data_IF_859023697475
#
_entry.id   IF_859023697475
#
_cell.length_a   1.000
_cell.length_b   1.000
_cell.length_c   1.000
_cell.angle_alpha   90.00
_cell.angle_beta   90.00
_cell.angle_gamma   90.00
#
_symmetry.space_group_name_H-M   'P 1'
#
loop_
_entity.id
_entity.type
_entity.pdbx_description
1 polymer ?
#
# COMPACT_ATOMS: atom_id res chain seq x y z
N UNK A 1 -0.88 -11.08 29.69
CA UNK A 1 -2.38 -9.96 29.08
C UNK A 1 -2.20 -8.46 28.92
N UNK A 2 -2.75 -8.71 28.08
CA UNK A 2 -3.03 -6.93 27.23
C UNK A 2 -4.13 -6.59 28.55
N UNK A 3 -4.11 -5.63 29.31
CA UNK A 3 -5.20 -4.92 30.33
C UNK A 3 -5.13 -3.77 30.02
N UNK A 4 -7.01 -3.53 29.40
CA UNK A 4 -7.64 -2.40 29.10
C UNK A 4 -8.38 -1.69 30.90
N UNK A 5 -7.97 -0.17 30.37
CA UNK A 5 -9.12 0.29 31.44
C UNK A 5 -10.62 0.23 31.06
N UNK A 6 -10.90 0.62 29.76
CA UNK A 6 -12.39 0.31 28.87
C UNK A 6 -12.33 -0.86 27.80
N UNK A 7 -13.27 -2.30 27.58
CA UNK A 7 -13.86 -2.98 26.11
C UNK A 7 -14.56 -2.28 26.05
N UNK A 8 -14.47 -1.86 24.68
CA UNK A 8 -15.66 -1.38 23.66
C UNK A 8 -15.75 -2.25 22.47
N UNK A 9 -17.08 -2.61 22.32
CA UNK A 9 -17.17 -3.57 20.78
C UNK A 9 -18.60 -2.87 20.18
N UNK A 10 -18.60 -2.35 19.29
CA UNK A 10 -19.94 -1.94 18.55
C UNK A 10 -19.63 -0.45 17.89
N UNK A 11 -20.75 0.23 17.24
CA UNK A 11 -20.02 1.07 16.49
C UNK A 11 -20.20 2.33 17.11
N UNK A 12 -18.85 2.84 16.38
CA UNK A 12 -18.43 4.54 16.83
C UNK A 12 -18.44 5.09 15.40
N UNK A 13 -19.41 6.48 15.66
CA UNK A 13 -19.13 7.44 14.45
C UNK A 13 -18.59 8.59 14.99
N UNK A 14 -18.05 9.40 13.30
CA UNK A 14 -17.43 10.22 13.59
C UNK A 14 -17.83 11.32 12.08
N UNK A 15 -18.12 11.91 13.26
CA UNK A 15 -18.51 13.37 11.67
C UNK A 15 -17.70 15.04 11.97
N UNK A 16 -17.74 15.23 10.43
CA UNK A 16 -16.63 16.50 10.47
C UNK A 16 -17.31 17.58 9.39
N UNK A 17 -17.32 18.42 9.28
CA UNK A 17 -17.45 19.54 8.06
C UNK A 17 -15.90 19.33 7.21
N UNK A 18 -15.92 19.19 6.32
CA UNK A 18 -14.94 19.69 5.40
C UNK A 18 -15.13 20.69 4.35
N UNK A 19 -13.95 21.30 3.48
CA UNK A 19 -14.13 22.27 2.94
C UNK A 19 -13.67 21.54 1.64
N UNK A 20 -14.18 21.68 0.60
CA UNK A 20 -13.85 21.24 -0.76
C UNK A 20 -12.90 22.53 -1.70
N UNK A 21 -11.61 22.60 -2.15
CA UNK A 21 -11.16 23.78 -2.42
C UNK A 21 -11.69 24.05 -4.31
N UNK A 22 -11.62 25.06 -4.97
CA UNK A 22 -12.42 25.62 -6.35
C UNK A 22 -11.33 24.07 -7.39
N UNK A 23 -9.89 24.64 -7.22
CA UNK A 23 -8.62 24.15 -7.72
C UNK A 23 -9.12 22.22 -7.53
N UNK A 24 -10.09 21.58 -7.13
CA UNK A 24 -10.53 20.35 -7.14
C UNK A 24 -11.45 19.82 -8.08
N UNK A 25 -11.97 20.92 -8.19
CA UNK A 25 -13.33 20.50 -9.40
C UNK A 25 -13.02 20.24 -10.95
N UNK A 26 -13.29 19.28 -11.43
CA UNK A 26 -12.84 18.20 -12.52
C UNK A 26 -11.73 17.13 -11.88
N UNK A 27 -11.57 17.23 -10.78
CA UNK A 27 -10.72 16.00 -10.43
C UNK A 27 -11.41 14.63 -10.20
N UNK A 28 -11.06 13.57 -9.57
CA UNK A 28 -11.34 12.62 -8.94
C UNK A 28 -10.66 12.63 -7.32
N UNK A 29 -11.75 12.51 -6.52
CA UNK A 29 -11.54 13.05 -5.01
C UNK A 29 -11.68 11.62 -4.17
N UNK A 30 -10.91 11.30 -4.05
CA UNK A 30 -10.53 10.40 -2.74
C UNK A 30 -10.49 10.06 -1.52
N UNK A 31 -11.36 9.75 -0.70
CA UNK A 31 -11.11 9.62 0.80
C UNK A 31 -10.49 7.59 1.54
N UNK A 32 -9.06 7.76 1.45
CA UNK A 32 -8.21 7.02 2.01
C UNK A 32 -8.52 6.72 3.80
N UNK A 33 -8.64 5.34 4.30
CA UNK A 33 -8.52 5.34 5.50
C UNK A 33 -7.43 3.84 5.62
N UNK A 34 -5.99 4.44 6.18
CA UNK A 34 -5.02 3.32 5.85
C UNK A 34 -5.10 2.33 6.57
N UNK A 35 -5.84 2.58 8.29
CA UNK A 35 -5.90 1.67 9.19
C UNK A 35 -6.96 1.51 9.91
N UNK A 36 -8.53 1.08 9.54
CA UNK A 36 -9.49 0.49 10.37
C UNK A 36 -10.34 -0.51 10.55
N UNK A 37 -10.96 -0.71 11.33
CA UNK A 37 -12.03 -1.62 11.19
C UNK A 37 -12.97 -1.18 10.07
N UNK A 38 -14.03 -2.23 9.89
CA UNK A 38 -15.40 -2.17 8.66
C UNK A 38 -15.96 -0.51 8.99
N UNK A 39 -16.07 -0.18 7.68
CA UNK A 39 -16.43 1.25 7.65
C UNK A 39 -17.85 1.30 6.92
N UNK A 40 -18.68 2.18 7.18
CA UNK A 40 -19.62 3.07 6.22
C UNK A 40 -19.43 4.46 5.89
N UNK A 41 -19.74 5.00 4.65
CA UNK A 41 -19.09 6.59 4.57
C UNK A 41 -20.79 7.20 3.85
N UNK A 42 -21.01 8.34 4.48
CA UNK A 42 -21.43 9.46 3.66
C UNK A 42 -21.28 10.64 3.95
N UNK A 43 -21.75 11.54 2.92
CA UNK A 43 -21.29 12.55 1.82
C UNK A 43 -23.13 13.34 2.31
N UNK A 44 -23.03 14.45 2.78
CA UNK A 44 -23.89 15.26 3.07
C UNK A 44 -25.80 14.61 2.90
N UNK A 45 -25.15 13.31 4.03
CA UNK A 45 -26.55 12.15 4.48
C UNK A 45 -26.80 11.52 3.37
N UNK A 46 -25.97 11.34 2.40
CA UNK A 46 -25.86 10.73 0.81
C UNK A 46 -24.83 9.46 1.26
N UNK A 47 -25.47 8.07 1.70
CA UNK A 47 -24.71 6.27 1.48
C UNK A 47 -23.58 6.63 0.32
N UNK A 48 -22.34 6.58 0.68
CA UNK A 48 -21.53 6.27 -0.23
C UNK A 48 -21.20 4.97 -0.81
N UNK A 49 -20.94 4.28 0.11
CA UNK A 49 -20.43 2.87 0.14
C UNK A 49 -19.65 2.30 1.91
N UNK A 50 -19.65 1.06 1.57
CA UNK A 50 -19.03 0.29 2.61
C UNK A 50 -17.62 -0.38 2.25
N UNK A 51 -16.68 -1.22 3.36
CA UNK A 51 -15.68 -1.69 3.49
C UNK A 51 -15.56 -2.42 4.55
N UNK A 52 -15.01 -4.06 4.48
CA UNK A 52 -14.92 -4.70 5.43
C UNK A 52 -12.88 -4.72 5.53
N UNK A 53 -12.53 -4.14 5.06
CA UNK A 53 -10.54 -3.99 4.26
C UNK A 53 -10.02 -3.88 6.13
N UNK A 54 -9.62 -4.74 6.28
CA UNK A 54 -8.68 -4.50 7.69
C UNK A 54 -6.68 -4.47 7.96
N UNK A 55 -6.56 -4.82 6.34
CA UNK A 55 -5.55 -5.12 6.42
C UNK A 55 -4.99 -4.30 5.17
N UNK A 56 -5.33 -3.87 4.63
CA UNK A 56 -4.93 -2.61 3.40
C UNK A 56 -5.97 -1.14 3.63
N UNK A 57 -5.54 -0.52 3.16
CA UNK A 57 -6.15 1.01 3.09
C UNK A 57 -7.50 0.81 2.27
N UNK A 58 -8.44 1.34 3.28
CA UNK A 58 -10.03 1.69 2.34
C UNK A 58 -10.16 2.62 1.89
N UNK A 59 -10.45 2.39 0.66
CA UNK A 59 -10.64 4.00 -0.23
C UNK A 59 -11.78 3.91 -0.43
N UNK A 60 -12.70 4.98 -1.04
CA UNK A 60 -13.52 5.35 -1.44
C UNK A 60 -13.52 6.49 -2.37
N UNK A 61 -14.11 6.25 -3.86
CA UNK A 61 -14.13 7.32 -4.45
C UNK A 61 -15.78 8.42 -4.46
N UNK A 62 -14.94 9.62 -4.29
CA UNK A 62 -16.41 10.44 -3.98
C UNK A 62 -16.52 11.77 -4.28
N UNK A 63 -15.93 11.44 -6.05
CA UNK A 63 -16.00 12.09 -7.08
C UNK A 63 -17.22 12.67 -7.40
N UNK A 64 -18.01 11.69 -7.33
CA UNK A 64 -19.61 11.75 -7.71
C UNK A 64 -20.50 12.76 -6.88
N UNK A 65 -20.10 13.09 -5.43
CA UNK A 65 -20.73 13.40 -4.14
C UNK A 65 -20.32 14.85 -4.05
N UNK A 66 -18.38 15.13 -3.81
CA UNK A 66 -18.34 16.36 -3.51
C UNK A 66 -18.14 17.35 -4.66
N UNK A 67 -18.21 18.79 -4.47
CA UNK A 67 -17.85 19.81 -5.48
C UNK A 67 -17.49 20.54 -4.42
N UNK A 68 -16.41 21.79 -4.99
CA UNK A 68 -16.27 22.84 -4.35
C UNK A 68 -17.27 23.64 -3.50
N UNK A 69 -16.53 23.35 -1.77
CA UNK A 69 -17.43 24.27 -1.26
C UNK A 69 -17.56 23.24 0.31
N UNK A 70 -18.52 23.96 1.14
CA UNK A 70 -18.57 23.13 2.64
C UNK A 70 -19.30 21.71 1.89
N UNK A 71 -18.91 20.52 2.98
CA UNK A 71 -19.87 19.32 3.02
C UNK A 71 -19.16 18.08 4.29
N UNK A 72 -20.58 17.47 4.67
CA UNK A 72 -20.50 16.78 6.06
C UNK A 72 -19.90 15.62 5.26
N UNK A 73 -18.71 15.02 6.26
CA UNK A 73 -18.30 13.66 6.42
C UNK A 73 -19.01 12.92 7.43
N UNK A 74 -19.21 11.89 7.18
CA UNK A 74 -19.77 10.60 8.44
C UNK A 74 -19.12 9.55 7.99
N UNK A 75 -18.45 9.02 8.92
CA UNK A 75 -17.45 7.45 8.39
C UNK A 75 -18.41 6.88 10.34
N UNK A 76 -19.12 5.66 9.86
CA UNK A 76 -19.61 5.05 10.67
C UNK A 76 -18.08 3.56 11.13
N UNK A 77 -18.06 3.42 11.98
CA UNK A 77 -16.43 2.61 12.27
C UNK A 77 -17.28 1.22 13.16
N UNK A 78 -17.41 -0.11 13.08
CA UNK A 78 -17.50 -0.76 13.50
C UNK A 78 -16.82 -2.49 13.58
N UNK A 79 -16.09 -2.76 15.26
CA UNK A 79 -15.29 -3.64 15.39
C UNK A 79 -16.41 -4.52 15.81
N UNK A 80 -17.19 -4.44 16.22
CA UNK A 80 -18.42 -5.73 16.22
C UNK A 80 -19.03 -6.71 15.31
N UNK A 81 -20.40 -6.23 14.98
CA UNK A 81 -21.28 -6.72 14.24
C UNK A 81 -21.17 -7.14 12.89
N UNK A 82 -20.60 -5.77 12.23
CA UNK A 82 -19.99 -6.58 10.97
C UNK A 82 -18.98 -7.17 11.08
N UNK A 83 -18.20 -7.60 11.87
CA UNK A 83 -17.28 -8.66 11.67
C UNK A 83 -17.52 -10.41 11.96
N UNK A 84 -17.37 -11.02 11.33
CA UNK A 84 -17.79 -12.28 11.20
C UNK A 84 -17.30 -13.05 12.54
N UNK A 85 -18.02 -13.84 13.32
CA UNK A 85 -17.21 -14.18 14.31
C UNK A 85 -16.38 -15.28 14.69
N UNK A 86 -16.05 -15.81 13.84
CA UNK A 86 -14.49 -16.45 13.56
C UNK A 86 -13.39 -15.65 13.24
N UNK A 87 -13.06 -14.34 12.75
CA UNK A 87 -12.48 -13.29 12.97
C UNK A 87 -12.47 -12.90 14.17
N UNK A 88 -13.44 -12.59 15.35
CA UNK A 88 -13.12 -12.14 16.57
C UNK A 88 -12.42 -12.79 17.34
N UNK A 89 -12.40 -14.38 17.03
CA UNK A 89 -12.28 -15.49 17.78
C UNK A 89 -10.82 -15.45 17.37
N UNK A 90 -10.23 -15.71 16.05
CA UNK A 90 -9.11 -16.44 15.57
C UNK A 90 -8.35 -15.33 15.00
N UNK A 91 -8.89 -13.82 14.30
CA UNK A 91 -7.73 -13.22 13.95
C UNK A 91 -7.01 -12.77 14.79
N UNK A 92 -5.35 -12.83 14.49
CA UNK A 92 -4.63 -11.93 15.20
C UNK A 92 -4.85 -10.21 15.28
N UNK A 93 -5.66 -10.10 14.03
CA UNK A 93 -6.30 -8.41 13.92
C UNK A 93 -7.16 -8.20 14.57
N UNK A 94 -7.61 -8.89 15.48
CA UNK A 94 -9.15 -8.79 16.21
C UNK A 94 -8.88 -9.07 17.30
N UNK A 95 -8.51 -10.16 17.72
CA UNK A 95 -8.67 -11.21 18.78
C UNK A 95 -8.06 -10.21 19.97
N UNK A 96 -8.73 -10.47 21.43
CA UNK A 96 -8.41 -9.93 22.50
C UNK A 96 -6.87 -10.29 23.45
N UNK A 97 -6.84 -11.77 22.89
CA UNK A 97 -5.83 -12.95 23.23
C UNK A 97 -4.59 -12.44 22.65
N UNK A 98 -4.38 -11.86 21.80
CA UNK A 98 -2.87 -10.90 21.14
C UNK A 98 -2.90 -9.80 20.87
N UNK A 99 -3.87 -8.94 20.59
CA UNK A 99 -4.02 -7.55 20.77
C UNK A 99 -5.53 -7.19 21.17
N UNK A 100 -5.85 -5.80 21.03
CA UNK A 100 -7.15 -5.36 21.75
C UNK A 100 -7.81 -5.34 20.22
N UNK A 101 -9.02 -5.25 20.73
CA UNK A 101 -9.97 -5.21 19.68
C UNK A 101 -10.49 -3.67 19.50
N UNK A 102 -9.55 -3.09 19.09
CA UNK A 102 -9.51 -1.89 18.93
C UNK A 102 -10.77 -0.97 17.85
N UNK A 103 -11.46 0.56 18.40
CA UNK A 103 -11.88 0.95 17.56
C UNK A 103 -11.58 2.33 16.88
N UNK A 104 -11.93 2.46 16.14
CA UNK A 104 -11.66 3.74 15.11
C UNK A 104 -10.50 4.18 14.10
N UNK A 105 -10.34 4.90 13.85
CA UNK A 105 -9.48 5.18 12.56
C UNK A 105 -7.71 4.89 13.01
N UNK A 106 -6.56 4.41 12.80
CA UNK A 106 -5.69 4.36 13.73
C UNK A 106 -4.01 4.86 12.80
N UNK A 107 -4.57 4.92 11.04
CA UNK A 107 -3.62 5.32 10.33
C UNK A 107 -4.05 7.18 9.67
N UNK A 108 -3.56 6.67 8.41
CA UNK A 108 -4.01 8.08 7.77
C UNK A 108 -5.24 8.00 7.68
N UNK A 109 -6.26 8.92 7.69
CA UNK A 109 -7.14 9.48 6.96
C UNK A 109 -7.28 10.84 6.60
N UNK A 110 -7.16 10.94 5.13
CA UNK A 110 -6.81 11.69 4.16
C UNK A 110 -7.93 11.83 2.67
N UNK A 111 -8.25 13.31 2.62
CA UNK A 111 -9.08 13.24 1.09
C UNK A 111 -7.56 13.83 0.16
N UNK A 112 -7.76 13.25 -0.85
CA UNK A 112 -6.88 12.99 -2.46
C UNK A 112 -8.00 13.51 -3.14
N UNK A 113 -7.11 14.39 -4.00
CA UNK A 113 -7.52 15.23 -5.39
C UNK A 113 -6.73 14.87 -6.62
N UNK A 114 -7.02 13.82 -7.49
CA UNK A 114 -6.14 13.07 -8.51
C UNK A 114 -6.78 13.73 -9.59
N UNK A 115 -5.89 13.88 -10.90
CA UNK A 115 -6.18 14.37 -11.97
C UNK A 115 -7.58 12.71 -12.57
N UNK A 116 -8.38 12.73 -13.21
CA UNK A 116 -8.78 11.88 -14.10
C UNK A 116 -8.44 10.35 -14.32
N UNK A 117 -7.53 11.40 -15.77
CA UNK A 117 -6.59 10.24 -15.88
C UNK A 117 -5.39 10.52 -15.28
N UNK A 118 -5.15 9.30 -14.37
CA UNK A 118 -4.03 8.84 -13.57
C UNK A 118 -3.27 7.62 -13.37
N UNK A 119 -2.28 7.78 -12.87
CA UNK A 119 -1.57 6.24 -12.57
C UNK A 119 -2.15 5.84 -11.21
N UNK A 120 -3.24 4.34 -11.75
CA UNK A 120 -3.78 4.08 -10.34
C UNK A 120 -2.87 3.04 -9.74
N UNK A 121 -1.92 2.39 -10.13
CA UNK A 121 -0.69 1.29 -9.78
C UNK A 121 0.47 1.42 -9.98
N UNK A 122 1.93 1.09 -9.73
CA UNK A 122 2.89 0.38 -10.17
C UNK A 122 2.87 -0.96 -9.54
N UNK A 123 3.14 -1.86 -10.30
CA UNK A 123 3.74 -3.49 -9.23
C UNK A 123 4.56 -3.45 -10.62
N UNK A 124 6.06 -4.06 -9.84
CA UNK A 124 7.25 -4.32 -10.31
C UNK A 124 7.78 -5.74 -10.10
N UNK A 125 8.03 -6.60 -11.10
CA UNK A 125 8.40 -8.15 -10.81
C UNK A 125 9.16 -8.02 -11.09
N UNK A 126 10.37 -8.12 -10.65
CA UNK A 126 11.79 -8.54 -11.04
C UNK A 126 12.35 -9.82 -11.41
N UNK A 127 13.09 -10.47 -12.11
CA UNK A 127 13.94 -11.17 -12.68
C UNK A 127 15.18 -10.97 -13.09
N UNK A 128 15.75 -11.60 -11.20
CA UNK A 128 17.02 -11.64 -11.41
C UNK A 128 18.18 -12.04 -11.87
N UNK A 129 17.66 -13.24 -12.35
CA UNK A 129 18.50 -14.28 -13.53
C UNK A 129 18.74 -13.42 -14.67
N UNK A 130 18.04 -13.00 -15.20
CA UNK A 130 17.71 -12.41 -16.49
C UNK A 130 18.10 -10.92 -16.72
N UNK A 131 18.24 -10.57 -15.81
CA UNK A 131 18.54 -8.76 -14.73
C UNK A 131 17.64 -7.59 -15.80
N UNK A 132 16.01 -8.05 -15.59
CA UNK A 132 14.92 -7.69 -16.03
C UNK A 132 14.28 -7.30 -15.17
N UNK A 133 13.21 -6.06 -15.54
CA UNK A 133 12.03 -6.43 -14.58
C UNK A 133 10.90 -6.08 -15.41
N UNK A 134 9.89 -6.63 -15.19
CA UNK A 134 8.26 -6.20 -15.84
C UNK A 134 7.86 -5.19 -14.90
N UNK A 135 7.54 -3.76 -15.57
CA UNK A 135 6.72 -2.81 -15.13
C UNK A 135 5.46 -2.89 -15.49
N UNK A 136 4.28 -3.25 -14.44
CA UNK A 136 3.22 -3.22 -14.99
C UNK A 136 2.47 -2.17 -13.90
N UNK A 137 1.74 -1.46 -15.06
CA UNK A 137 1.28 0.25 -14.91
C UNK A 137 -0.22 0.44 -15.13
N UNK A 138 -0.90 0.42 -13.71
CA UNK A 138 -3.02 0.40 -13.69
C UNK A 138 -2.74 1.70 -14.01
N UNK A 139 -3.47 2.37 -15.20
CA UNK A 139 -4.60 3.71 -14.95
C UNK A 139 -5.87 3.67 -14.78
N UNK A 140 -6.29 4.75 -14.50
CA UNK A 140 -7.65 5.24 -14.58
C UNK A 140 -8.03 5.93 -15.26
N UNK A 141 -8.67 5.70 -16.49
CA UNK A 141 -9.19 5.90 -17.68
C UNK A 141 -10.91 6.17 -17.54
N UNK A 142 -11.30 6.82 -17.34
CA UNK A 142 -12.97 6.94 -17.25
C UNK A 142 -13.61 7.45 -18.56
N UNK A 143 -12.97 7.72 -19.51
CA UNK A 143 -12.58 8.27 -20.40
C UNK A 143 -13.26 7.28 -21.97
N UNK A 144 -12.85 5.88 -21.23
CA UNK A 144 -12.64 4.72 -21.96
C UNK A 144 -12.49 5.41 -23.73
N UNK A 145 -11.36 6.35 -23.77
CA UNK A 145 -10.55 7.30 -25.00
C UNK A 145 -9.72 6.61 -25.00
N UNK A 146 -9.39 6.38 -26.52
CA UNK A 146 -7.92 5.83 -27.02
C UNK A 146 -7.09 7.57 -26.50
N UNK A 147 -5.88 7.30 -25.83
CA UNK A 147 -5.39 8.32 -25.61
C UNK A 147 -3.89 7.67 -26.04
N UNK A 148 -2.91 9.20 -26.80
CA UNK A 148 -1.70 8.81 -27.28
C UNK A 148 -0.84 9.40 -25.72
N UNK A 149 -0.19 8.61 -25.48
CA UNK A 149 0.93 9.10 -24.29
C UNK A 149 2.14 8.61 -24.13
N UNK A 150 3.34 9.66 -23.74
CA UNK A 150 4.84 9.07 -23.72
C UNK A 150 4.83 8.68 -22.52
N UNK A 151 5.45 7.39 -21.74
CA UNK A 151 5.43 6.74 -20.80
C UNK A 151 7.42 6.82 -20.58
N UNK A 152 7.20 7.47 -19.65
CA UNK A 152 9.12 7.44 -18.94
C UNK A 152 9.26 7.28 -17.84
N UNK A 153 10.11 5.82 -17.96
CA UNK A 153 10.32 5.44 -16.48
C UNK A 153 11.69 5.62 -15.94
N UNK A 154 11.73 6.10 -15.08
CA UNK A 154 13.88 6.08 -14.38
C UNK A 154 13.68 5.21 -12.80
N UNK A 155 14.50 4.46 -13.20
CA UNK A 155 14.83 3.82 -12.03
C UNK A 155 16.39 4.19 -11.83
N UNK A 156 16.29 4.75 -10.17
CA UNK A 156 18.01 4.78 -9.91
C UNK A 156 17.82 3.79 -8.14
N UNK A 157 19.09 3.40 -8.64
CA UNK A 157 19.26 2.50 -7.15
C UNK A 157 19.75 3.64 -5.67
N UNK A 158 19.46 3.08 -4.98
CA UNK A 158 19.81 3.84 -3.48
C UNK A 158 19.50 2.77 -2.45
N UNK A 159 19.71 3.54 -1.43
CA UNK A 159 20.83 2.44 0.14
C UNK A 159 21.74 1.68 -0.06
N UNK A 160 22.38 2.48 -0.88
CA UNK A 160 23.86 1.72 -1.58
C UNK A 160 24.83 2.60 -1.88
N UNK A 161 25.83 2.54 -1.79
CA UNK A 161 27.20 3.46 -2.02
C UNK A 161 27.62 3.29 -3.67
N UNK A 162 26.61 2.53 -4.57
CA UNK A 162 27.17 1.91 -5.50
C UNK A 162 25.92 3.14 -6.81
N UNK A 163 26.33 3.80 -7.94
CA UNK A 163 25.26 3.94 -8.32
C UNK A 163 25.18 3.33 -9.76
N UNK A 164 23.75 3.42 -9.87
CA UNK A 164 22.93 2.67 -11.20
C UNK A 164 21.57 3.48 -11.45
N UNK A 165 21.48 3.49 -12.72
CA UNK A 165 20.20 4.15 -13.41
C UNK A 165 19.93 3.80 -14.03
N UNK A 166 18.92 3.67 -14.61
CA UNK A 166 17.57 3.17 -16.23
C UNK A 166 17.11 4.14 -16.24
N UNK A 167 16.87 4.49 -17.58
CA UNK A 167 15.88 5.05 -18.45
C UNK A 167 15.29 4.48 -19.55
N UNK A 168 13.85 4.51 -19.43
CA UNK A 168 12.65 3.99 -20.25
C UNK A 168 12.07 4.90 -21.18
N UNK A 169 11.74 4.92 -22.06
CA UNK A 169 11.02 5.91 -22.67
C UNK A 169 10.11 5.00 -23.87
N UNK A 170 8.86 5.48 -23.68
CA UNK A 170 8.27 4.76 -25.11
C UNK A 170 6.95 5.52 -25.38
N UNK A 171 6.62 5.89 -26.45
CA UNK A 171 5.38 6.41 -27.11
C UNK A 171 3.82 4.89 -26.65
N UNK A 172 2.84 5.25 -26.85
CA UNK A 172 1.86 4.35 -26.34
C UNK A 172 0.84 4.93 -26.52
N UNK A 173 -0.36 3.96 -27.40
CA UNK A 173 -1.66 4.11 -27.63
C UNK A 173 -2.50 3.49 -26.26
N UNK A 174 -3.08 4.34 -25.02
CA UNK A 174 -3.71 3.24 -24.35
C UNK A 174 -4.93 3.22 -24.49
N UNK A 175 -5.19 2.03 -24.88
CA UNK A 175 -7.11 1.34 -25.14
C UNK A 175 -7.26 0.82 -23.73
N UNK A 176 -6.47 0.12 -22.91
CA UNK A 176 -6.66 -0.20 -21.92
C UNK A 176 -6.15 0.05 -20.78
N UNK A 177 -7.09 0.04 -19.46
CA UNK A 177 -6.48 0.39 -18.12
C UNK A 177 -5.05 -0.34 -17.90
N UNK A 178 -4.38 -1.10 -18.30
CA UNK A 178 -2.57 -1.96 -17.61
C UNK A 178 -1.73 -1.66 -19.24
N UNK A 179 -1.03 -1.60 -18.65
CA UNK A 179 0.20 -1.47 -20.10
C UNK A 179 1.55 -2.33 -18.96
N UNK A 180 2.08 -2.55 -19.72
CA UNK A 180 3.13 -3.75 -18.91
C UNK A 180 4.13 -3.55 -19.75
N UNK A 181 5.47 -3.64 -19.40
CA UNK A 181 6.79 -2.76 -20.06
C UNK A 181 7.94 -3.81 -19.42
N UNK A 182 8.25 -5.27 -20.45
CA UNK A 182 10.11 -5.75 -20.04
C UNK A 182 11.06 -4.61 -19.98
N UNK A 183 11.75 -4.55 -19.13
CA UNK A 183 13.12 -3.33 -18.96
C UNK A 183 13.97 -4.03 -18.69
N UNK A 184 15.14 -3.81 -19.34
CA UNK A 184 16.64 -4.86 -19.06
C UNK A 184 16.97 -3.66 -18.09
N UNK A 185 18.07 -4.58 -17.28
CA UNK A 185 18.22 -3.35 -15.92
C UNK A 185 19.94 -3.38 -16.34
N UNK A 186 20.53 -3.92 -17.57
CA UNK A 186 21.93 -3.83 -17.54
C UNK A 186 22.95 -4.99 -17.06
N UNK A 187 24.08 -4.91 -17.04
CA UNK A 187 25.53 -6.03 -17.08
C UNK A 187 25.65 -5.66 -15.12
N UNK A 188 25.38 -4.22 -15.48
CA UNK A 188 25.74 -4.04 -13.83
C UNK A 188 24.88 -3.81 -12.77
N UNK A 189 23.52 -4.18 -12.94
CA UNK A 189 22.79 -3.91 -12.07
C UNK A 189 22.82 -4.56 -11.13
N UNK A 190 22.27 -3.37 -9.74
CA UNK A 190 22.62 -4.25 -8.83
C UNK A 190 21.59 -5.04 -7.84
N UNK A 191 21.75 -6.45 -7.51
CA UNK A 191 20.97 -7.37 -6.76
C UNK A 191 20.17 -7.02 -5.59
N UNK A 192 18.99 -7.39 -4.61
CA UNK A 192 19.03 -7.19 -3.48
C UNK A 192 19.73 -8.47 -3.04
N UNK A 193 19.68 -8.73 -1.90
CA UNK A 193 20.56 -9.37 -0.86
C UNK A 193 20.38 -9.60 0.50
N UNK A 194 20.47 -10.28 2.02
CA UNK A 194 20.40 -10.27 2.58
C UNK A 194 21.12 -9.15 3.15
N UNK A 195 22.70 -9.17 2.58
CA UNK A 195 23.79 -8.68 3.29
C UNK A 195 24.13 -7.23 2.24
N UNK A 196 23.64 -7.47 0.76
CA UNK A 196 23.72 -5.46 0.27
C UNK A 196 22.29 -5.77 0.01
N UNK A 197 21.04 -5.28 0.73
CA UNK A 197 20.07 -4.63 0.83
C UNK A 197 19.56 -3.33 -0.33
N UNK A 198 20.05 -3.51 -1.64
CA UNK A 198 20.08 -2.56 -2.31
C UNK A 198 18.47 -2.80 -3.31
N UNK A 199 18.07 -1.48 -2.88
CA UNK A 199 17.04 -1.09 -3.76
C UNK A 199 16.77 -0.06 -4.70
N UNK A 200 15.45 -0.06 -5.13
CA UNK A 200 15.75 0.73 -6.72
C UNK A 200 14.27 1.85 -6.44
N UNK A 201 14.47 2.98 -6.72
CA UNK A 201 13.19 3.68 -6.63
C UNK A 201 12.77 3.85 -7.98
N UNK A 202 12.24 3.51 -8.58
CA UNK A 202 11.02 3.54 -9.71
C UNK A 202 9.89 4.47 -9.93
N UNK A 203 10.51 5.82 -11.04
CA UNK A 203 10.02 6.80 -11.28
C UNK A 203 8.92 6.54 -12.69
N UNK A 204 7.42 6.49 -12.58
CA UNK A 204 7.04 6.55 -13.91
C UNK A 204 6.04 7.85 -13.79
N UNK A 205 6.55 8.31 -15.20
CA UNK A 205 5.86 9.81 -15.62
C UNK A 205 4.84 9.61 -17.37
N UNK A 206 3.72 9.89 -17.01
CA UNK A 206 2.73 9.90 -18.15
C UNK A 206 2.45 11.02 -18.54
N UNK A 207 2.32 11.16 -20.07
CA UNK A 207 2.14 12.60 -20.49
C UNK A 207 1.66 12.14 -21.72
N UNK A 208 0.54 13.38 -22.28
CA UNK A 208 -0.03 12.85 -23.46
C UNK A 208 -0.75 14.58 -23.52
N UNK A 209 -1.62 14.71 -24.33
CA UNK A 209 -2.63 15.85 -24.87
C UNK A 209 -3.37 15.83 -23.65
N UNK A 210 -3.21 17.25 -22.71
CA UNK A 210 -4.24 17.08 -21.52
C UNK A 210 -4.07 15.95 -20.16
N UNK A 211 -3.12 15.01 -20.31
CA UNK A 211 -2.95 14.30 -19.74
C UNK A 211 -1.39 14.59 -18.95
N UNK A 212 -1.29 14.34 -17.60
CA UNK A 212 0.00 14.54 -16.74
C UNK A 212 0.12 13.32 -15.35
N UNK A 213 1.00 12.81 -15.20
CA UNK A 213 0.65 12.21 -13.73
C UNK A 213 2.06 11.54 -13.88
N UNK A 214 2.17 11.14 -12.81
CA UNK A 214 3.70 10.88 -11.66
C UNK A 214 3.48 10.40 -10.61
N UNK A 215 3.80 8.88 -10.71
CA UNK A 215 4.20 7.78 -9.51
C UNK A 215 5.43 7.58 -9.13
N UNK A 216 5.58 6.93 -8.11
CA UNK A 216 6.90 6.23 -7.64
C UNK A 216 6.62 5.43 -7.12
N UNK A 217 7.06 3.65 -6.79
CA UNK A 217 7.14 3.02 -5.85
C UNK A 217 8.67 2.47 -5.52
N UNK A 218 8.78 1.47 -5.21
CA UNK A 218 10.56 1.14 -4.60
C UNK A 218 10.40 -1.06 -5.21
N UNK A 219 11.18 -1.13 -5.06
CA UNK A 219 11.65 -2.62 -5.67
C UNK A 219 13.22 -2.96 -5.17
N UNK A 220 13.33 -4.40 -4.95
CA UNK A 220 14.45 -4.95 -4.85
C UNK A 220 14.98 -6.15 -5.93
N UNK A 221 15.69 -5.65 -6.95
CA UNK A 221 15.93 -6.90 -7.96
C UNK A 221 16.54 -8.04 -6.94
N UNK A 222 15.55 -8.88 -7.42
CA UNK A 222 16.57 -10.14 -6.56
C UNK A 222 14.60 -11.11 -7.13
N UNK A 223 15.10 -12.80 -7.12
CA UNK A 223 14.44 -13.83 -7.31
C UNK A 223 14.56 -14.28 -5.59
N UNK A 224 13.36 -14.78 -5.23
CA UNK A 224 13.47 -15.90 -4.24
C UNK A 224 12.22 -16.79 -4.76
N UNK A 225 13.16 -18.47 -4.75
CA UNK A 225 12.63 -19.29 -5.33
C UNK A 225 12.54 -20.32 -4.00
N UNK A 226 11.56 -21.31 -4.29
CA UNK A 226 11.84 -23.00 -3.38
C UNK A 226 12.62 -23.61 -4.47
N UNK A 227 13.72 -24.32 -4.08
CA UNK A 227 14.12 -25.72 -5.03
C UNK A 227 14.36 -26.64 -4.17
N UNK A 228 13.75 -27.87 -4.33
CA UNK A 228 13.53 -28.87 -3.91
C UNK A 228 12.32 -28.48 -2.21
N UNK A 229 13.46 -29.00 -1.06
CA UNK A 229 13.71 -28.74 0.21
C UNK A 229 14.15 -27.41 0.62
N UNK A 230 14.67 -26.42 -0.20
CA UNK A 230 15.79 -25.21 0.45
C UNK A 230 14.84 -24.01 -0.29
N UNK A 231 15.38 -23.03 0.06
CA UNK A 231 15.07 -21.72 -0.29
C UNK A 231 16.13 -20.79 -0.80
N UNK A 232 16.27 -20.04 -2.48
CA UNK A 232 17.00 -19.59 -2.65
C UNK A 232 16.93 -18.22 -2.70
N UNK A 233 18.00 -17.24 -2.54
CA UNK A 233 17.74 -16.06 -3.20
C UNK A 233 18.78 -15.54 -4.00
N UNK A 234 18.49 -15.25 -5.80
CA UNK A 234 19.13 -14.93 -6.63
C UNK A 234 20.51 -16.45 -6.80
N UNK A 235 19.95 -17.92 -6.40
CA UNK A 235 20.28 -18.73 -7.33
C UNK A 235 21.45 -19.31 -5.81
N UNK A 236 21.37 -18.19 -4.51
CA UNK A 236 22.13 -18.75 -3.56
C UNK A 236 21.22 -19.12 -2.83
N UNK A 237 21.40 -20.39 -1.86
CA UNK A 237 20.51 -21.27 -0.81
C UNK A 237 20.76 -20.47 -0.33
N UNK A 238 19.24 -20.36 0.65
CA UNK A 238 18.69 -18.95 2.00
C UNK A 238 18.48 -19.91 3.06
N UNK A 239 19.05 -19.91 4.33
CA UNK A 239 18.22 -20.31 5.24
C UNK A 239 17.37 -18.83 6.15
N UNK A 240 16.44 -19.07 6.12
CA UNK A 240 15.09 -18.58 6.91
C UNK A 240 15.10 -18.38 8.17
N UNK A 241 15.96 -17.47 8.95
CA UNK A 241 15.95 -16.88 10.57
C UNK A 241 14.60 -16.52 10.67
N UNK A 242 13.35 -17.62 10.99
CA UNK A 242 11.98 -16.45 10.89
C UNK A 242 11.72 -15.75 12.12
N UNK A 243 11.12 -14.78 12.38
CA UNK A 243 10.44 -14.69 13.77
C UNK A 243 8.75 -14.75 13.35
N UNK A 244 7.54 -15.38 14.05
CA UNK A 244 6.48 -15.57 14.26
C UNK A 244 6.25 -13.98 14.96
N UNK A 245 4.80 -13.56 14.00
CA UNK A 245 4.48 -12.30 14.32
C UNK A 245 2.83 -12.71 14.30
N UNK A 246 2.51 -12.57 15.70
CA UNK A 246 0.89 -12.43 16.32
C UNK A 246 0.21 -11.09 16.51
N UNK A 247 0.70 -10.11 15.94
CA UNK A 247 0.27 -8.67 16.32
C UNK A 247 0.07 -8.41 17.59
N UNK A 248 0.85 -8.51 18.56
CA UNK A 248 1.35 -8.19 19.46
C UNK A 248 2.07 -6.94 19.86
N UNK A 249 1.45 -5.74 20.31
CA UNK A 249 1.99 -4.76 20.89
C UNK A 249 1.62 -3.97 22.08
N UNK A 250 1.99 -4.51 23.21
CA UNK A 250 1.18 -4.01 24.67
C UNK A 250 1.13 -2.89 25.22
N UNK A 251 1.74 -2.31 24.39
CA UNK A 251 2.09 -0.49 24.99
C UNK A 251 0.85 -0.02 23.85
N UNK A 252 0.22 -0.35 23.11
CA UNK A 252 -0.31 1.02 22.13
C UNK A 252 -1.48 0.19 22.32
N UNK A 253 -1.89 -1.25 22.09
CA UNK A 253 -2.70 -2.37 22.06
C UNK A 253 -3.30 -2.44 20.68
N UNK A 254 -2.61 -1.72 19.67
CA UNK A 254 -2.50 -1.56 17.85
C UNK A 254 -1.03 -1.57 17.50
N UNK A 255 -1.11 -2.17 15.95
CA UNK A 255 0.02 -1.97 15.11
C UNK A 255 0.73 -0.40 15.22
N UNK A 256 1.23 -0.50 15.29
CA UNK A 256 2.37 0.83 14.84
C UNK A 256 1.98 1.43 13.76
N UNK A 257 1.86 2.51 13.49
CA UNK A 257 1.22 3.75 12.20
C UNK A 257 2.50 4.30 11.99
N UNK A 258 3.46 4.05 12.20
CA UNK A 258 4.80 5.26 12.13
C UNK A 258 6.09 4.37 11.67
N UNK A 259 6.60 4.99 10.92
CA UNK A 259 8.03 4.23 10.15
C UNK A 259 9.27 3.93 11.19
N UNK A 260 9.09 5.10 12.57
CA UNK A 260 10.46 5.03 13.00
C UNK A 260 10.14 3.61 14.32
N UNK A 261 9.05 3.35 15.00
CA UNK A 261 8.48 2.42 15.70
C UNK A 261 9.07 0.99 14.73
N UNK A 262 8.31 1.34 13.33
CA UNK A 262 9.15 -0.33 12.67
C UNK A 262 10.03 -0.21 12.05
N UNK A 263 11.37 1.00 12.10
CA UNK A 263 12.92 0.88 11.66
C UNK A 263 13.03 -0.03 13.54
N UNK A 264 12.57 0.93 14.73
CA UNK A 264 13.23 -0.22 15.73
C UNK A 264 12.91 -1.91 16.26
N UNK A 265 12.02 -1.71 15.28
CA UNK A 265 11.11 -3.15 15.21
C UNK A 265 12.17 -4.11 14.58
N UNK A 266 12.54 -3.41 13.44
CA UNK A 266 13.07 -4.42 12.26
C UNK A 266 14.75 -4.24 12.77
N UNK A 267 15.28 -3.45 13.21
CA UNK A 267 16.70 -3.56 13.42
C UNK A 267 16.89 -4.44 15.07
N UNK A 268 15.96 -4.70 16.12
CA UNK A 268 16.50 -5.60 16.93
C UNK A 268 16.13 -6.96 16.43
N UNK A 269 15.04 -7.05 15.52
CA UNK A 269 14.99 -8.30 14.98
C UNK A 269 16.13 -8.42 13.80
N UNK A 270 17.22 -7.90 13.64
CA UNK A 270 18.15 -8.32 12.88
C UNK A 270 19.20 -7.74 13.72
N UNK A 271 19.06 -7.37 15.10
CA UNK A 271 20.62 -7.67 15.72
C UNK A 271 20.79 -9.10 16.58
N UNK A 272 19.51 -9.85 16.80
CA UNK A 272 19.36 -11.20 16.82
C UNK A 272 19.20 -11.89 15.62
N UNK A 273 19.62 -12.04 14.87
CA UNK A 273 20.16 -12.51 12.87
C UNK A 273 18.61 -12.81 12.27
N UNK A 274 17.89 -12.21 12.79
CA UNK A 274 16.51 -12.66 12.01
C UNK A 274 16.10 -12.12 11.13
N UNK A 275 16.20 -12.68 9.75
CA UNK A 275 15.91 -12.00 8.14
C UNK A 275 14.76 -11.95 7.72
N UNK A 276 13.83 -12.90 8.30
CA UNK A 276 11.80 -12.84 7.77
C UNK A 276 11.31 -12.84 9.15
N UNK A 277 10.25 -12.47 8.85
CA UNK A 277 8.79 -12.33 9.72
C UNK A 277 7.51 -12.87 9.10
N UNK A 278 7.13 -13.54 9.21
CA UNK A 278 5.68 -14.71 9.08
C UNK A 278 4.78 -13.35 10.08
N UNK A 279 4.19 -12.87 9.28
CA UNK A 279 2.60 -12.38 10.07
C UNK A 279 1.32 -13.12 10.20
N UNK A 280 1.20 -13.33 11.32
CA UNK A 280 -0.09 -14.20 11.28
C UNK A 280 -1.35 -13.90 11.16
N UNK A 281 -2.71 -14.14 10.38
CA UNK A 281 -3.49 -13.87 10.39
C UNK A 281 -3.65 -12.03 10.40
N UNK A 282 -2.56 -11.50 10.33
CA UNK A 282 -2.66 -9.94 9.66
C UNK A 282 -1.64 -9.48 9.04
N UNK A 283 -2.12 -8.33 8.19
CA UNK A 283 -0.69 -8.03 7.50
C UNK A 283 -0.18 -6.76 7.90
N UNK A 284 1.07 -6.36 8.33
CA UNK A 284 1.88 -4.62 9.02
C UNK A 284 1.16 -3.96 8.04
N UNK A 285 1.02 -2.55 8.27
CA UNK A 285 1.08 -1.28 7.51
C UNK A 285 1.82 -1.00 6.26
N UNK A 286 1.63 -0.10 5.12
CA UNK A 286 2.08 -0.26 4.17
C UNK A 286 3.54 0.82 4.34
#
# INVERSE_FOLDING_TARGET
HLSRPFRYQGKAWYQKEITIPENWEGKSIWLILERTKPTQIWVDSIYVGSSDHISTPQEYDLSAYLRAGKHHLTILVDNGLSVPPQLLDNSHAYTESTQTNWNGIIGDLKLEARPQFHIRRIQVYPHADQKTVDVKIKLSNPFEQMIVAAVQIEMEAFNTGLEHHIKFNKNIVVQQDEIIFQIPMGDDALEWSEFSPTLYRLTANIQGENIQDSQSTTFGLRDFKAEGTQFNINGLTTFLRGKHDACVFPLTGHVPMDTAAWRRYFRIAKEYGINHCRFHSWCPPK
#
